data_IF_501398000817
#
_entry.id   IF_501398000817
#
_cell.length_a   1.000
_cell.length_b   1.000
_cell.length_c   1.000
_cell.angle_alpha   90.00
_cell.angle_beta   90.00
_cell.angle_gamma   90.00
#
_symmetry.space_group_name_H-M   'P 1'
#
loop_
_entity.id
_entity.type
_entity.pdbx_description
1 polymer ?
#
# COMPACT_ATOMS: atom_id res chain seq x y z
N UNK A 1 -9.39 2.96 7.44
CA UNK A 1 -8.87 1.53 6.79
C UNK A 1 -9.20 0.81 7.81
N UNK A 2 -10.03 -0.59 7.47
CA UNK A 2 -10.46 -1.71 8.51
C UNK A 2 -8.77 -2.82 8.55
N UNK A 3 -8.54 -3.09 9.67
CA UNK A 3 -7.43 -3.26 10.23
C UNK A 3 -8.07 -5.10 10.65
N UNK A 4 -7.37 -6.19 10.17
CA UNK A 4 -7.64 -7.76 10.70
C UNK A 4 -6.50 -8.13 11.02
N UNK A 5 -5.56 -8.40 12.52
CA UNK A 5 -4.43 -8.11 13.42
C UNK A 5 -3.84 -9.69 12.75
N UNK A 6 -3.02 -9.89 12.39
CA UNK A 6 -2.57 -11.19 11.45
C UNK A 6 -1.87 -12.02 12.42
N UNK A 7 -1.92 -13.38 12.13
CA UNK A 7 -1.20 -14.63 12.82
C UNK A 7 0.02 -14.31 12.82
N UNK A 8 1.07 -14.03 13.67
CA UNK A 8 2.79 -13.86 13.86
C UNK A 8 2.71 -12.66 14.07
N UNK A 9 2.11 -11.68 14.53
CA UNK A 9 2.44 -10.53 14.63
C UNK A 9 1.99 -10.33 15.97
N UNK A 10 2.54 -9.56 17.00
CA UNK A 10 1.94 -9.03 18.08
C UNK A 10 0.92 -7.39 17.55
N UNK A 11 -0.33 -8.26 17.90
CA UNK A 11 -1.49 -7.18 17.45
C UNK A 11 -1.29 -5.64 17.89
N UNK A 12 -1.03 -5.82 19.20
CA UNK A 12 -0.74 -4.06 19.66
C UNK A 12 0.66 -3.24 19.00
N UNK A 13 1.37 -4.00 19.01
CA UNK A 13 3.13 -3.55 17.70
C UNK A 13 2.44 -3.42 16.32
N UNK A 14 1.76 -4.30 15.99
CA UNK A 14 1.11 -4.10 14.19
C UNK A 14 0.05 -3.08 14.20
N UNK A 15 -0.74 -2.37 14.95
CA UNK A 15 -1.57 -1.20 14.90
C UNK A 15 -1.02 -0.10 15.23
N UNK A 16 0.43 -0.23 16.26
CA UNK A 16 1.30 1.09 16.64
C UNK A 16 2.20 1.63 15.17
N UNK A 17 2.35 0.09 14.52
CA UNK A 17 3.27 0.61 13.33
C UNK A 17 2.21 1.61 12.24
N UNK A 18 1.40 0.90 12.10
CA UNK A 18 -0.03 1.89 11.40
C UNK A 18 -0.48 2.58 11.20
N UNK A 19 -0.17 3.11 12.48
CA UNK A 19 -0.77 4.56 12.99
C UNK A 19 0.99 5.36 13.39
N UNK A 20 1.63 4.83 13.11
CA UNK A 20 3.09 5.77 13.01
C UNK A 20 3.53 5.51 11.90
N UNK A 21 3.03 5.03 10.77
CA UNK A 21 2.95 4.92 9.01
C UNK A 21 1.65 6.33 8.30
N UNK A 22 0.73 6.52 9.19
CA UNK A 22 -0.29 7.22 8.78
C UNK A 22 0.30 8.73 9.52
N UNK A 23 0.32 8.66 10.37
CA UNK A 23 0.50 9.87 10.74
C UNK A 23 1.42 11.05 10.41
N UNK A 24 2.81 10.95 9.36
CA UNK A 24 3.02 11.75 8.56
C UNK A 24 2.34 12.39 7.64
N UNK A 25 1.31 11.56 6.42
CA UNK A 25 0.68 11.73 5.61
C UNK A 25 -0.16 12.41 6.19
N UNK A 26 -1.30 12.56 7.25
CA UNK A 26 -2.32 13.34 7.81
C UNK A 26 -1.98 14.50 8.10
N UNK A 27 -0.12 14.83 8.60
CA UNK A 27 0.27 15.89 9.04
C UNK A 27 0.44 16.57 8.11
N UNK A 28 0.19 16.85 6.91
CA UNK A 28 0.51 17.07 5.39
C UNK A 28 -0.45 18.07 5.39
N UNK A 29 -1.63 17.85 6.00
CA UNK A 29 -3.29 18.74 5.67
C UNK A 29 -3.61 18.83 4.39
N UNK A 30 -2.80 17.92 3.48
CA UNK A 30 -3.49 17.95 2.06
C UNK A 30 -3.76 16.36 1.97
N UNK A 31 -5.43 16.62 1.55
CA UNK A 31 -5.89 15.13 0.85
C UNK A 31 -6.64 14.59 2.02
N UNK A 32 -7.44 13.55 1.80
CA UNK A 32 -8.06 13.01 3.27
C UNK A 32 -7.15 12.31 4.15
N UNK A 33 -7.87 12.30 5.26
CA UNK A 33 -7.82 11.75 6.40
C UNK A 33 -7.63 10.44 6.34
N UNK A 34 -6.68 9.57 6.55
CA UNK A 34 -6.46 7.88 6.38
C UNK A 34 -7.17 7.99 8.35
N UNK A 35 -7.65 7.27 9.01
CA UNK A 35 -7.83 6.43 9.68
C UNK A 35 -7.92 5.25 10.01
N UNK A 36 -7.90 4.27 11.40
CA UNK A 36 -7.49 3.26 11.27
C UNK A 36 -8.81 2.69 12.13
N UNK A 37 -9.88 1.29 12.03
CA UNK A 37 -10.57 1.00 12.70
C UNK A 37 -10.28 -0.94 12.79
N UNK A 38 -10.54 -1.14 13.63
CA UNK A 38 -10.21 -2.92 13.92
C UNK A 38 -11.02 -3.23 13.23
N UNK A 39 -11.30 -5.00 12.79
CA UNK A 39 -12.37 -5.67 12.18
C UNK A 39 -12.03 -7.08 12.84
N UNK A 40 -12.88 -7.53 13.21
CA UNK A 40 -13.12 -9.01 13.35
C UNK A 40 -13.02 -10.00 11.80
N UNK A 41 -13.28 -9.16 11.35
CA UNK A 41 -13.24 -9.69 9.78
C UNK A 41 -12.15 -10.36 9.47
N UNK A 42 -12.26 -11.28 9.07
CA UNK A 42 -10.72 -11.81 7.91
C UNK A 42 -10.94 -11.36 6.93
N UNK A 43 -10.08 -10.79 6.28
CA UNK A 43 -9.67 -10.42 5.00
C UNK A 43 -8.23 -10.82 4.81
N UNK A 44 -8.32 -11.79 3.12
CA UNK A 44 -7.18 -12.55 2.80
C UNK A 44 -6.94 -12.49 1.39
N UNK A 45 -8.13 -11.77 0.11
CA UNK A 45 -8.06 -11.18 -0.68
C UNK A 45 -8.33 -9.80 -1.08
N UNK A 46 -7.45 -9.31 -2.29
CA UNK A 46 -8.27 -7.36 -2.59
C UNK A 46 -9.72 -7.90 -2.52
N UNK A 47 -10.55 -6.64 -2.94
CA UNK A 47 -12.27 -6.70 -3.03
C UNK A 47 -12.63 -5.52 -3.35
N UNK A 48 -13.92 -5.08 -4.21
CA UNK A 48 -14.40 -3.90 -4.31
C UNK A 48 -15.32 -4.41 -3.35
N UNK A 49 -15.01 -4.15 -2.31
CA UNK A 49 -16.72 -4.18 -1.53
C UNK A 49 -17.11 -3.32 -0.40
N UNK A 50 -16.47 -2.17 -0.74
CA UNK A 50 -16.86 -0.94 0.08
C UNK A 50 -16.06 -1.00 1.50
N UNK A 51 -14.88 -1.75 1.42
CA UNK A 51 -14.24 -1.76 2.94
C UNK A 51 -12.55 -1.25 2.21
N UNK A 52 -12.30 -0.67 2.87
CA UNK A 52 -10.33 -0.20 2.49
C UNK A 52 -9.71 -1.21 3.65
N UNK A 53 -9.30 -2.41 3.58
CA UNK A 53 -8.44 -3.43 4.30
C UNK A 53 -7.53 -3.50 4.33
N UNK A 54 -6.74 -4.05 5.31
CA UNK A 54 -4.97 -4.06 5.51
C UNK A 54 -5.01 -5.66 5.90
N UNK A 55 -4.32 -6.12 5.26
CA UNK A 55 -4.39 -7.83 5.71
C UNK A 55 -3.02 -7.96 5.38
N UNK A 56 -2.65 -9.41 5.76
CA UNK A 56 -1.53 -10.55 5.08
C UNK A 56 -2.03 -11.36 4.44
N UNK A 57 -1.29 -11.54 3.00
CA UNK A 57 -1.65 -12.59 2.11
C UNK A 57 -1.73 -13.99 2.43
N UNK A 58 -2.41 -15.01 3.16
CA UNK A 58 -2.49 -15.84 3.66
C UNK A 58 -0.93 -16.89 2.26
N UNK A 59 -1.08 -16.71 1.03
CA UNK A 59 -0.53 -17.30 -0.02
C UNK A 59 0.20 -16.63 -1.04
N UNK A 60 1.51 -15.87 -0.60
CA UNK A 60 2.15 -14.49 -1.67
C UNK A 60 2.30 -15.22 -3.17
N UNK A 61 1.32 -15.36 -4.46
CA UNK A 61 1.34 -15.57 -5.33
C UNK A 61 1.74 -14.49 -6.22
N UNK A 62 2.53 -13.41 -5.63
CA UNK A 62 2.63 -12.32 -7.00
C UNK A 62 4.39 -12.35 -6.78
N UNK A 63 4.85 -11.92 -7.53
CA UNK A 63 6.83 -11.53 -7.38
C UNK A 63 7.22 -11.77 -5.91
N UNK A 64 8.07 -12.48 -5.88
CA UNK A 64 8.82 -12.69 -4.41
C UNK A 64 9.15 -11.66 -3.69
N UNK A 65 9.42 -10.31 -4.63
CA UNK A 65 10.71 -9.66 -4.79
C UNK A 65 9.70 -8.50 -3.72
N UNK A 66 8.44 -8.65 -4.07
CA UNK A 66 7.42 -7.74 -3.62
C UNK A 66 7.49 -7.40 -2.25
N UNK A 67 7.21 -5.88 -1.48
CA UNK A 67 7.05 -6.24 0.31
C UNK A 67 5.63 -6.37 0.27
N UNK A 68 4.69 -5.38 -0.51
CA UNK A 68 3.52 -5.09 -0.34
C UNK A 68 2.58 -4.80 -1.53
N UNK A 69 0.93 -4.71 -1.23
CA UNK A 69 0.69 -4.28 -2.58
C UNK A 69 -0.40 -3.53 -2.57
N UNK A 70 -0.89 -2.35 -2.99
CA UNK A 70 -1.67 -1.84 -2.70
C UNK A 70 -2.97 -1.68 -3.93
N UNK A 71 -3.94 -2.36 -3.60
CA UNK A 71 -4.91 -2.54 -4.83
C UNK A 71 -5.45 -1.21 -4.62
N UNK A 72 -6.13 -0.38 -5.80
CA UNK A 72 -6.97 0.50 -5.49
C UNK A 72 -8.28 -0.04 -7.14
N UNK A 73 -9.42 0.61 -6.42
CA UNK A 73 -10.39 0.84 -7.27
C UNK A 73 -10.74 2.01 -7.66
N UNK A 74 -10.85 2.43 -8.64
CA UNK A 74 -10.77 3.78 -9.28
C UNK A 74 -12.23 4.37 -10.42
N UNK A 75 -12.70 5.04 -9.87
CA UNK A 75 -14.13 5.57 -10.81
C UNK A 75 -13.31 6.16 -11.92
N UNK A 76 -13.81 5.46 -13.44
CA UNK A 76 -12.83 5.68 -14.61
C UNK A 76 -13.38 7.63 -15.03
N UNK A 77 -14.39 7.95 -14.97
CA UNK A 77 -15.10 9.24 -15.20
C UNK A 77 -14.53 10.33 -14.67
N UNK A 78 -14.51 10.23 -12.96
CA UNK A 78 -13.36 11.21 -12.46
C UNK A 78 -12.27 10.88 -12.07
N UNK A 79 -11.76 9.72 -12.03
CA UNK A 79 -10.38 9.08 -11.68
C UNK A 79 -10.24 8.98 -10.14
N UNK A 80 -11.25 9.27 -9.71
CA UNK A 80 -11.18 9.24 -8.21
C UNK A 80 -11.30 7.80 -7.65
N UNK A 81 -9.84 7.89 -6.54
CA UNK A 81 -10.09 6.10 -5.53
C UNK A 81 -11.04 6.37 -4.73
N UNK A 82 -12.16 5.20 -5.06
CA UNK A 82 -13.11 4.43 -4.59
C UNK A 82 -12.82 3.74 -3.28
N UNK A 83 -11.77 3.01 -3.14
CA UNK A 83 -11.65 2.20 -1.95
C UNK A 83 -10.05 1.39 -2.61
N UNK A 84 -9.40 1.31 -1.60
CA UNK A 84 -7.93 0.56 -1.31
C UNK A 84 -7.68 -0.68 -0.33
N UNK A 85 -7.39 -1.46 -0.90
CA UNK A 85 -6.65 -2.70 0.39
C UNK A 85 -5.27 -2.70 -0.01
N UNK A 86 -4.67 -2.66 0.74
CA UNK A 86 -3.58 -3.11 1.18
C UNK A 86 -3.10 -4.83 1.62
N UNK A 87 -1.93 -5.37 0.92
CA UNK A 87 -1.75 -6.68 1.41
C UNK A 87 -0.12 -6.93 1.64
N UNK A 88 0.20 -7.41 2.68
CA UNK A 88 1.53 -7.60 3.30
C UNK A 88 2.05 -8.98 2.41
N UNK A 89 3.38 -9.12 2.08
CA UNK A 89 3.73 -10.41 1.74
C UNK A 89 4.49 -10.92 3.27
N UNK A 90 4.17 -12.14 3.38
CA UNK A 90 4.56 -12.80 4.70
C UNK A 90 5.60 -13.47 4.77
N UNK A 91 6.29 -13.38 3.54
CA UNK A 91 7.48 -14.19 3.09
C UNK A 91 9.28 -13.37 3.54
N UNK A 92 8.70 -12.42 3.59
CA UNK A 92 9.79 -11.56 4.40
C UNK A 92 10.17 -11.17 5.78
N UNK A 93 11.25 -11.51 6.31
CA UNK A 93 11.67 -10.90 7.62
C UNK A 93 11.27 -9.52 8.12
N UNK A 94 9.99 -9.56 8.46
CA UNK A 94 9.43 -8.21 9.16
C UNK A 94 9.83 -7.87 10.63
N UNK A 95 10.19 -6.59 10.73
CA UNK A 95 10.68 -6.31 12.19
C UNK A 95 9.73 -4.75 12.93
N UNK A 96 9.57 -4.60 14.12
CA UNK A 96 9.08 -3.04 14.21
C UNK A 96 10.14 -2.22 14.33
N UNK A 97 11.73 -2.75 14.64
CA UNK A 97 12.57 -1.93 14.27
C UNK A 97 13.77 -2.52 13.93
N UNK A 98 14.67 -2.04 12.85
CA UNK A 98 15.72 -2.47 12.30
C UNK A 98 17.15 -2.91 13.44
N UNK A 99 17.26 -4.23 13.60
CA UNK A 99 18.01 -4.57 15.23
C UNK A 99 19.45 -4.02 14.18
N UNK A 100 20.83 -3.95 14.83
CA UNK A 100 21.88 -3.79 14.75
C UNK A 100 22.25 -4.91 14.01
N UNK A 101 22.26 -6.02 13.59
CA UNK A 101 23.10 -7.37 13.10
C UNK A 101 21.50 -7.75 12.39
N UNK A 102 20.80 -7.42 11.96
CA UNK A 102 20.69 -7.81 11.01
C UNK A 102 20.00 -7.45 9.57
N UNK A 103 20.92 -7.51 8.52
CA UNK A 103 21.02 -6.66 7.48
C UNK A 103 19.92 -7.42 6.55
N UNK A 104 19.26 -8.18 6.57
CA UNK A 104 17.53 -8.92 6.23
C UNK A 104 16.47 -8.35 6.43
N UNK A 105 16.46 -7.51 7.79
CA UNK A 105 15.26 -7.27 8.22
C UNK A 105 14.73 -6.05 7.64
N UNK A 106 13.26 -5.98 7.30
CA UNK A 106 12.74 -4.85 6.57
C UNK A 106 11.84 -4.53 7.60
N UNK A 107 11.81 -3.46 7.51
CA UNK A 107 11.23 -2.32 8.59
C UNK A 107 9.36 -2.09 8.49
N UNK A 108 8.73 -2.76 9.18
CA UNK A 108 7.42 -2.90 8.69
C UNK A 108 6.78 -1.30 8.73
N UNK A 109 6.95 0.09 9.09
CA UNK A 109 6.34 0.99 9.46
C UNK A 109 6.93 1.64 8.10
N UNK A 110 8.01 1.63 7.56
CA UNK A 110 8.40 1.97 6.47
C UNK A 110 7.48 0.95 5.23
N UNK A 111 7.44 0.09 4.95
CA UNK A 111 6.16 -0.40 3.76
C UNK A 111 5.31 0.17 4.06
N UNK A 112 4.39 -0.05 4.99
CA UNK A 112 3.51 0.58 5.07
C UNK A 112 2.97 2.31 4.96
N UNK A 113 4.19 3.00 5.47
CA UNK A 113 3.77 4.37 4.99
C UNK A 113 4.15 4.73 3.55
N UNK A 114 4.64 3.70 2.69
CA UNK A 114 4.68 3.85 1.11
C UNK A 114 3.48 3.77 0.79
N UNK A 115 2.79 2.53 0.97
CA UNK A 115 1.42 1.45 0.86
C UNK A 115 0.61 2.81 0.87
N UNK A 116 0.69 3.21 2.22
CA UNK A 116 -0.26 4.73 2.19
C UNK A 116 -0.52 5.92 1.62
N UNK A 117 0.80 6.08 0.72
CA UNK A 117 0.97 6.98 -0.23
C UNK A 117 0.23 6.36 -1.64
N UNK A 118 0.32 5.14 -1.69
CA UNK A 118 -0.50 4.55 -2.64
C UNK A 118 -2.06 4.71 -2.53
N UNK A 119 -2.69 4.48 -1.33
CA UNK A 119 -3.65 4.54 -0.70
C UNK A 119 -4.02 6.05 -0.82
N UNK A 120 -3.71 7.11 -1.13
CA UNK A 120 -3.41 8.70 -1.65
C UNK A 120 -3.74 9.04 -3.41
N UNK A 121 -3.26 8.16 -3.86
CA UNK A 121 -2.97 8.07 -5.34
C UNK A 121 -1.65 8.59 -5.58
N UNK A 122 -0.58 8.31 -4.80
CA UNK A 122 0.67 8.78 -5.41
C UNK A 122 1.06 7.84 -5.84
N UNK A 123 1.59 7.99 -6.90
CA UNK A 123 2.87 6.95 -7.89
C UNK A 123 3.90 6.83 -7.39
N UNK A 124 5.00 6.08 -7.42
CA UNK A 124 5.99 6.10 -7.25
C UNK A 124 6.95 6.87 -7.99
N UNK A 125 7.56 7.71 -6.88
CA UNK A 125 8.42 8.95 -7.08
C UNK A 125 9.80 8.24 -7.75
N UNK A 126 9.70 7.87 -8.95
CA UNK A 126 11.43 7.50 -9.40
C UNK A 126 12.34 7.81 -9.36
N UNK A 127 12.27 9.39 -9.47
CA UNK A 127 13.21 10.53 -9.50
C UNK A 127 13.81 10.93 -8.30
N UNK A 128 13.33 10.13 -7.22
CA UNK A 128 13.52 10.22 -5.94
C UNK A 128 13.79 9.49 -4.50
N UNK A 129 15.06 8.69 -5.08
CA UNK A 129 15.64 7.84 -4.17
C UNK A 129 15.43 7.91 -2.51
N UNK A 130 15.42 9.15 -1.90
CA UNK A 130 14.56 9.29 -0.97
C UNK A 130 13.61 9.71 -0.38
N UNK A 131 12.76 9.15 -1.94
CA UNK A 131 11.52 9.30 -0.74
C UNK A 131 10.74 8.08 -0.53
N UNK A 132 9.73 8.55 0.26
CA UNK A 132 8.85 7.83 0.66
C UNK A 132 8.24 6.80 -0.22
N UNK A 133 8.30 7.54 -1.09
CA UNK A 133 7.15 6.83 -2.45
C UNK A 133 8.20 6.14 -3.61
N UNK A 134 9.79 6.74 -2.94
CA UNK A 134 10.54 5.23 -3.99
C UNK A 134 9.98 4.19 -3.91
N UNK A 135 9.83 3.47 -5.05
CA UNK A 135 8.80 1.90 -5.50
C UNK A 135 10.24 0.65 -4.72
N UNK A 136 11.69 1.32 -4.23
CA UNK A 136 12.80 0.48 -3.78
C UNK A 136 12.44 0.51 -2.31
N UNK A 137 12.56 -0.66 -1.28
CA UNK A 137 13.17 -0.37 -0.07
C UNK A 137 13.94 -1.50 0.38
N UNK A 138 15.07 -0.89 0.90
CA UNK A 138 16.28 -1.73 1.14
C UNK A 138 16.20 -2.00 2.18
N UNK A 139 16.87 -3.40 2.34
CA UNK A 139 16.33 -4.18 3.81
C UNK A 139 18.10 -3.59 4.87
N UNK A 140 17.33 -3.39 6.14
CA UNK A 140 18.21 -2.58 6.88
C UNK A 140 18.39 -1.21 7.03
N UNK A 141 17.19 -0.21 6.48
CA UNK A 141 16.55 0.79 6.80
C UNK A 141 15.56 0.69 7.44
N UNK A 142 15.00 2.32 7.48
CA UNK A 142 14.11 2.50 8.36
C UNK A 142 13.83 4.18 8.12
N UNK A 143 14.46 4.78 6.47
CA UNK A 143 14.44 5.74 6.17
C UNK A 143 13.46 6.68 5.79
N UNK A 144 11.89 5.34 5.83
CA UNK A 144 10.93 5.53 4.87
C UNK A 144 9.74 5.80 5.80
N UNK A 145 10.04 6.28 6.87
CA UNK A 145 8.87 6.15 8.04
C UNK A 145 8.25 7.38 7.83
N UNK A 146 9.85 8.49 7.57
CA UNK A 146 8.79 9.61 7.32
C UNK A 146 8.98 10.22 6.21
N UNK A 147 8.06 11.46 5.82
CA UNK A 147 8.22 12.11 4.12
C UNK A 147 9.04 12.84 3.85
N UNK A 148 9.71 12.57 2.64
CA UNK A 148 10.32 13.56 1.86
C UNK A 148 9.56 14.54 1.92
N UNK A 149 10.33 15.59 0.99
CA UNK A 149 9.90 17.02 0.43
C UNK A 149 9.35 16.54 -0.85
N UNK A 150 9.73 15.48 -1.95
CA UNK A 150 8.81 15.43 -3.08
C UNK A 150 7.68 14.93 -2.48
N UNK A 151 7.40 14.20 -1.48
CA UNK A 151 6.25 13.31 -1.27
C UNK A 151 5.04 14.46 -0.96
N UNK A 152 5.11 15.24 0.24
CA UNK A 152 3.87 16.27 0.57
C UNK A 152 4.51 17.26 -0.79
N UNK A 153 5.32 17.45 -1.41
CA UNK A 153 4.88 17.98 -2.76
C UNK A 153 4.14 17.49 -3.77
N UNK A 154 4.13 16.13 -3.60
CA UNK A 154 2.83 15.31 -4.35
C UNK A 154 1.77 15.54 -4.21
N UNK A 155 1.58 15.32 -2.41
CA UNK A 155 0.27 15.72 -1.94
C UNK A 155 -0.24 16.90 -2.10
N UNK A 156 -0.13 17.62 -2.17
CA UNK A 156 -0.05 19.21 -2.40
C UNK A 156 -0.78 19.56 -3.97
N UNK A 157 0.40 18.79 -4.22
CA UNK A 157 -0.43 18.82 -6.10
C UNK A 157 -1.64 18.21 -6.50
N UNK A 158 -1.71 16.74 -5.72
CA UNK A 158 -2.97 16.41 -5.54
C UNK A 158 -4.01 16.65 -5.45
N UNK A 159 -4.26 17.64 -4.13
CA UNK A 159 -5.24 17.67 -3.26
C UNK A 159 -5.65 19.06 -3.31
N UNK A 160 -4.13 20.06 -3.41
CA UNK A 160 -4.73 21.17 -2.59
C UNK A 160 -5.62 22.22 -3.68
N UNK A 161 -6.35 22.74 -2.75
CA UNK A 161 -7.70 23.49 -3.50
C UNK A 161 -8.28 22.73 -4.17
N UNK A 162 -8.56 21.29 -3.94
CA UNK A 162 -9.71 20.63 -4.32
C UNK A 162 -10.90 20.27 -3.31
N UNK A 163 -11.98 19.94 -3.82
CA UNK A 163 -13.10 19.14 -2.92
C UNK A 163 -12.82 18.28 -2.64
N UNK A 164 -13.12 17.56 -1.89
CA UNK A 164 -13.15 15.81 -1.10
C UNK A 164 -14.20 15.33 -1.08
N UNK A 165 -15.49 15.64 -2.22
CA UNK A 165 -16.83 15.48 -2.05
C UNK A 165 -17.85 14.50 -2.75
N UNK A 166 -16.90 13.02 -3.48
CA UNK A 166 -17.37 11.98 -3.91
C UNK A 166 -17.63 10.95 -2.87
N UNK A 167 -18.99 10.53 -2.77
CA UNK A 167 -19.05 9.71 -1.67
C UNK A 167 -19.10 8.35 -2.50
N UNK A 168 -18.90 6.94 -2.06
CA UNK A 168 -18.50 6.18 -2.88
C UNK A 168 -19.82 5.36 -3.29
N UNK A 169 -19.70 5.33 -4.54
CA UNK A 169 -20.72 4.81 -5.38
C UNK A 169 -20.55 3.18 -5.76
N UNK A 170 -21.33 1.86 -5.30
CA UNK A 170 -21.34 0.40 -5.33
C UNK A 170 -21.38 0.71 -7.35
N UNK A 171 -22.21 1.38 -7.66
CA UNK A 171 -22.15 1.18 -8.75
C UNK A 171 -21.49 2.11 -9.93
N UNK A 172 -20.48 2.54 -9.47
CA UNK A 172 -19.27 3.56 -10.65
C UNK A 172 -18.81 2.41 -11.31
N UNK A 173 -18.59 2.82 -12.58
CA UNK A 173 -17.87 2.30 -13.36
C UNK A 173 -16.60 2.20 -13.54
N UNK A 174 -15.87 0.83 -12.51
CA UNK A 174 -14.60 1.21 -12.14
C UNK A 174 -13.35 0.49 -12.88
N UNK A 175 -12.13 0.67 -12.44
CA UNK A 175 -11.08 0.08 -12.92
C UNK A 175 -10.37 -0.48 -11.77
N UNK A 176 -9.07 -1.47 -11.91
CA UNK A 176 -8.40 -1.93 -10.89
C UNK A 176 -7.18 -1.81 -11.15
N UNK A 177 -5.92 -0.95 -10.44
CA UNK A 177 -4.75 -0.91 -10.15
C UNK A 177 -4.34 -1.08 -8.96
N UNK A 178 -2.99 -1.57 -9.52
CA UNK A 178 -1.93 -2.02 -8.26
C UNK A 178 -0.97 -1.13 -8.33
N UNK A 179 -0.19 -0.67 -7.02
CA UNK A 179 1.39 -0.71 -7.07
C UNK A 179 1.62 -0.94 -5.18
N UNK A 180 3.13 -1.35 -5.85
CA UNK A 180 3.55 -1.56 -4.33
C UNK A 180 5.07 -1.45 -4.56
N UNK A 181 5.37 -1.94 -3.11
CA UNK A 181 7.36 -2.17 -2.92
C UNK A 181 7.62 -3.32 -3.26
N UNK A 182 9.15 -2.63 -3.55
CA UNK A 182 9.96 -4.08 -4.24
C UNK A 182 10.68 -4.04 -3.01
N UNK A 183 11.44 -5.05 -2.54
CA UNK A 183 12.63 -5.51 -1.86
C UNK A 183 14.29 -5.15 -2.57
N UNK A 184 14.78 -4.42 -1.83
CA UNK A 184 16.52 -4.26 -2.44
C UNK A 184 17.50 -4.90 -1.36
N UNK A 185 17.79 -5.74 -1.64
CA UNK A 185 19.22 -6.33 -0.76
C UNK A 185 20.42 -5.34 -0.57
N UNK A 186 20.96 -5.05 0.74
CA UNK A 186 22.13 -4.33 0.78
C UNK A 186 23.42 -4.83 -0.36
N UNK A 187 23.38 -5.83 -0.64
CA UNK A 187 24.08 -6.45 -1.52
C UNK A 187 23.90 -6.01 -3.08
N UNK A 188 22.84 -5.30 -3.52
CA UNK A 188 22.44 -5.38 -4.72
C UNK A 188 22.30 -3.95 -5.22
N UNK A 189 23.75 -3.41 -6.17
CA UNK A 189 22.97 -1.80 -6.61
C UNK A 189 21.49 -1.83 -7.62
N UNK A 190 20.78 -0.52 -7.11
CA UNK A 190 19.20 -0.22 -7.50
C UNK A 190 19.35 -0.52 -8.89
N UNK A 191 18.25 -1.30 -9.14
CA UNK A 191 18.01 -1.43 -10.59
C UNK A 191 16.65 -1.53 -10.61
N UNK A 192 16.25 -0.48 -11.13
CA UNK A 192 14.85 -0.24 -11.45
C UNK A 192 14.30 -1.57 -12.44
N UNK A 193 12.83 -1.67 -11.34
CA UNK A 193 12.27 -2.65 -12.41
C UNK A 193 10.76 -2.19 -12.07
N UNK A 194 10.34 -1.09 -12.92
CA UNK A 194 9.08 -0.62 -13.13
C UNK A 194 8.00 -2.16 -12.80
N UNK A 195 7.06 -1.74 -11.97
CA UNK A 195 5.40 -3.04 -12.61
C UNK A 195 5.10 -2.40 -12.31
N UNK A 196 3.62 -2.18 -13.67
CA UNK A 196 2.38 -1.54 -13.27
C UNK A 196 1.68 -3.30 -13.56
N UNK A 197 1.01 -3.25 -12.25
CA UNK A 197 0.54 -5.18 -12.19
C UNK A 197 -0.89 -4.35 -13.32
N UNK A 198 -0.95 -4.77 -14.94
CA UNK A 198 -2.63 -4.75 -15.08
C UNK A 198 -3.38 -6.22 -14.60
N UNK A 199 -3.86 -6.47 -13.77
CA UNK A 199 -4.56 -7.53 -13.90
C UNK A 199 -5.80 -8.49 -15.03
N UNK A 200 -5.59 -9.39 -15.38
CA UNK A 200 -5.93 -9.63 -16.72
C UNK A 200 -7.15 -10.61 -16.46
N UNK A 201 -8.63 -10.01 -16.65
CA UNK A 201 -9.77 -10.56 -16.31
C UNK A 201 -10.08 -11.86 -17.10
N UNK A 202 -9.56 -13.69 -16.93
CA UNK A 202 -10.15 -14.89 -17.48
C UNK A 202 -11.69 -14.30 -17.96
N UNK A 203 -12.10 -14.24 -18.78
CA UNK A 203 -13.52 -14.64 -19.29
C UNK A 203 -14.08 -16.36 -19.06
N UNK A 204 -14.60 -16.20 -18.38
CA UNK A 204 -15.59 -17.21 -18.00
C UNK A 204 -16.67 -17.26 -19.17
N UNK A 205 -16.38 -18.79 -20.07
CA UNK A 205 -17.48 -18.79 -21.38
C UNK A 205 -18.44 -19.60 -20.37
N UNK A 206 -19.94 -19.14 -21.12
CA UNK A 206 -20.82 -19.73 -20.68
C UNK A 206 -21.16 -21.21 -21.09
N UNK A 207 -21.53 -21.65 -20.80
CA UNK A 207 -21.96 -23.73 -20.74
C UNK A 207 -23.75 -23.12 -21.21
N UNK A 208 -23.44 -24.29 -22.06
CA UNK A 208 -25.27 -24.17 -22.97
C UNK A 208 -25.36 -25.31 -22.28
N UNK A 209 -26.50 -25.80 -21.84
CA UNK A 209 -27.35 -26.40 -21.52
C UNK A 209 -27.92 -27.30 -22.91
N UNK A 210 -27.40 -28.40 -23.49
CA UNK A 210 -28.52 -29.25 -24.00
C UNK A 210 -29.07 -30.59 -23.61
#
# INVERSE_FOLDING_TARGET
MQVSPPNGFEKGKFLEMLEAAIAPWNVTGAGPVIELSETDVEVTTPAFDGMNSIFIHPNWEWDPGLLALTFTHVDKASQTILEADIALNPDHNWVYEIPEDDATAFDLQSAFAHEFGHVLGIPDLKEFPDATMFGEIQSFEDKKRDLNVSDEECMRSLYEGKELTEPFDPNADYSGGGGGCQSTDLATPLASLGLLVLLRRKRSTPHTHR
#
